data_IF_984531018327
#
_entry.id   IF_984531018327
#
_cell.length_a   1.000
_cell.length_b   1.000
_cell.length_c   1.000
_cell.angle_alpha   90.00
_cell.angle_beta   90.00
_cell.angle_gamma   90.00
#
_symmetry.space_group_name_H-M   'P 1'
#
loop_
_entity.id
_entity.type
_entity.pdbx_description
1 polymer ?
#
# COMPACT_ATOMS: atom_id res chain seq x y z
N UNK A 1 8.25 -10.08 12.11
CA UNK A 1 7.14 -8.87 11.79
C UNK A 1 6.18 -9.62 11.41
N UNK A 2 4.99 -9.11 11.99
CA UNK A 2 4.00 -9.10 11.61
C UNK A 2 2.71 -8.60 9.95
N UNK A 3 2.31 -9.55 9.54
CA UNK A 3 1.83 -8.35 8.70
C UNK A 3 -0.08 -9.08 8.19
N UNK A 4 -0.43 -7.55 8.40
CA UNK A 4 -1.85 -7.41 7.89
C UNK A 4 -2.51 -7.11 6.95
N UNK A 5 -3.17 -8.20 6.44
CA UNK A 5 -3.80 -7.91 4.98
C UNK A 5 -5.03 -7.61 5.36
N UNK A 6 -5.61 -6.38 4.11
CA UNK A 6 -6.83 -6.01 4.03
C UNK A 6 -8.04 -7.06 3.89
N UNK A 7 -9.13 -6.05 4.72
CA UNK A 7 -9.92 -6.96 4.79
C UNK A 7 -10.52 -7.71 3.20
N UNK A 8 -12.17 -8.05 3.24
CA UNK A 8 -12.49 -8.26 2.20
C UNK A 8 -12.25 -7.47 1.07
N UNK A 9 -11.87 -7.32 -0.31
CA UNK A 9 -11.84 -6.09 -1.34
C UNK A 9 -13.26 -6.51 -1.47
N UNK A 10 -14.19 -7.06 -1.73
CA UNK A 10 -15.59 -6.97 -2.37
C UNK A 10 -16.86 -6.61 -1.42
N UNK A 11 -15.91 -6.29 -0.22
CA UNK A 11 -16.59 -5.72 0.41
C UNK A 11 -16.81 -4.02 1.01
N UNK A 12 -18.28 -3.91 0.37
CA UNK A 12 -18.61 -2.33 0.26
C UNK A 12 -17.70 -0.83 1.30
N UNK A 13 -18.20 -1.95 2.18
CA UNK A 13 -17.21 -1.44 3.40
C UNK A 13 -15.81 -1.20 3.65
N UNK A 14 -15.25 -1.73 3.41
CA UNK A 14 -13.77 -1.43 3.11
C UNK A 14 -13.21 -0.99 3.04
N UNK A 15 -12.16 -0.81 4.24
CA UNK A 15 -11.34 0.60 4.06
C UNK A 15 -10.27 -0.03 4.18
N UNK A 16 -9.00 0.21 3.74
CA UNK A 16 -7.84 -0.23 3.66
C UNK A 16 -7.44 1.30 4.78
N UNK A 17 -6.77 1.64 6.05
CA UNK A 17 -6.05 3.04 6.54
C UNK A 17 -4.75 2.75 6.67
N UNK A 18 -3.97 2.97 5.67
CA UNK A 18 -3.01 3.05 5.54
C UNK A 18 -2.72 4.56 5.49
N UNK A 19 -1.13 5.03 6.44
CA UNK A 19 -0.75 6.63 6.83
C UNK A 19 0.99 6.54 6.55
N UNK A 20 1.01 8.02 5.89
CA UNK A 20 2.19 8.26 6.31
C UNK A 20 3.14 7.62 7.03
N UNK A 21 4.16 6.89 6.86
CA UNK A 21 5.44 6.64 7.66
C UNK A 21 4.90 4.90 7.97
N UNK A 22 3.83 4.15 7.84
CA UNK A 22 3.90 2.66 7.65
C UNK A 22 4.29 2.23 6.97
N UNK A 23 5.05 1.05 7.61
CA UNK A 23 6.08 0.47 6.89
C UNK A 23 5.45 -0.92 6.28
N UNK A 24 5.18 -1.09 5.00
CA UNK A 24 4.56 -2.06 4.46
C UNK A 24 5.31 -2.94 2.70
N UNK A 25 4.98 -3.80 2.43
CA UNK A 25 5.42 -4.73 1.34
C UNK A 25 4.23 -4.82 0.33
N UNK A 26 4.57 -5.02 -1.04
CA UNK A 26 3.83 -5.65 -2.18
C UNK A 26 3.64 -6.90 -1.83
N UNK A 27 1.93 -7.04 -1.84
CA UNK A 27 1.55 -8.18 -1.46
C UNK A 27 2.12 -9.64 -2.83
N UNK A 28 2.74 -9.14 -3.46
CA UNK A 28 3.35 -10.42 -4.57
C UNK A 28 4.65 -10.65 -4.17
N UNK A 29 5.41 -9.72 -3.19
CA UNK A 29 6.75 -9.76 -2.98
C UNK A 29 7.06 -9.08 -1.36
N UNK A 30 7.30 -10.10 -0.53
CA UNK A 30 7.31 -9.92 0.67
C UNK A 30 8.63 -9.63 1.20
N UNK A 31 9.87 -9.88 0.10
CA UNK A 31 11.07 -10.05 0.81
C UNK A 31 11.63 -8.86 0.69
N UNK A 32 11.25 -7.90 0.19
CA UNK A 32 11.80 -6.14 0.54
C UNK A 32 10.31 -5.08 0.89
N UNK A 33 10.84 -4.38 1.77
CA UNK A 33 10.33 -3.14 2.96
C UNK A 33 10.13 -1.90 2.00
N UNK A 34 8.70 -0.96 2.47
CA UNK A 34 9.08 0.09 1.91
C UNK A 34 7.90 1.16 3.23
N UNK A 35 8.52 2.35 2.96
CA UNK A 35 7.49 3.12 3.72
C UNK A 35 6.67 3.84 3.05
N UNK A 36 5.43 4.25 3.69
CA UNK A 36 4.07 4.83 2.63
C UNK A 36 4.95 6.58 3.31
N UNK A 37 4.83 7.31 1.73
CA UNK A 37 5.13 8.77 2.00
C UNK A 37 3.51 9.39 1.92
N UNK A 38 2.90 9.20 1.12
CA UNK A 38 1.58 9.67 0.42
C UNK A 38 0.59 8.94 0.22
N UNK A 39 -0.82 9.03 0.68
CA UNK A 39 -1.76 8.65 0.29
C UNK A 39 -2.66 9.16 -0.44
N UNK A 40 -3.37 8.79 -1.37
CA UNK A 40 -4.34 9.83 -2.03
C UNK A 40 -5.30 9.13 -2.94
N UNK A 41 -6.35 9.48 -3.11
CA UNK A 41 -7.28 9.00 -4.38
C UNK A 41 -7.30 9.42 -5.36
N UNK A 42 -7.73 8.29 -6.64
CA UNK A 42 -7.63 9.16 -7.81
C UNK A 42 -8.81 8.70 -8.64
N UNK A 43 -9.33 9.27 -9.16
CA UNK A 43 -10.41 9.39 -9.69
C UNK A 43 -10.63 9.35 -11.57
N UNK A 44 -11.07 8.06 -11.86
CA UNK A 44 -10.94 7.81 -13.21
C UNK A 44 -12.30 7.89 -13.73
N UNK A 45 -13.37 8.71 -13.00
CA UNK A 45 -14.16 8.91 -13.74
C UNK A 45 -15.02 7.98 -13.85
N UNK A 46 -16.85 8.13 -13.99
CA UNK A 46 -17.52 7.64 -13.69
C UNK A 46 -17.89 6.69 -12.25
N UNK A 47 -17.37 7.22 -11.48
CA UNK A 47 -17.86 6.99 -9.92
C UNK A 47 -16.86 6.43 -9.75
N UNK A 48 -15.72 5.96 -10.37
CA UNK A 48 -14.35 4.67 -10.05
C UNK A 48 -14.05 5.76 -9.80
N UNK A 49 -13.29 5.37 -8.26
CA UNK A 49 -12.21 6.15 -7.53
C UNK A 49 -11.38 5.26 -6.57
N UNK A 50 -9.76 5.09 -7.30
CA UNK A 50 -9.09 4.12 -6.59
C UNK A 50 -7.90 4.70 -5.37
N UNK A 51 -7.95 4.18 -4.08
CA UNK A 51 -6.75 4.65 -3.67
C UNK A 51 -5.44 4.27 -3.89
N UNK A 52 -4.77 5.20 -3.54
CA UNK A 52 -3.29 4.90 -4.03
C UNK A 52 -2.44 5.22 -2.89
N UNK A 53 -0.95 4.98 -3.05
CA UNK A 53 -0.07 5.31 -1.90
C UNK A 53 1.26 5.23 -2.43
N UNK A 54 1.72 6.19 -2.55
CA UNK A 54 3.32 6.16 -2.87
C UNK A 54 4.28 6.07 -1.79
N UNK A 55 5.12 4.79 -2.53
CA UNK A 55 5.85 4.47 -1.35
C UNK A 55 7.30 4.68 -1.46
N UNK A 56 8.09 4.30 -0.82
CA UNK A 56 9.64 4.68 -0.91
C UNK A 56 10.24 3.34 -0.46
N UNK A 57 11.00 2.08 -1.12
CA UNK A 57 11.60 1.73 -1.04
C UNK A 57 12.77 1.77 0.25
N UNK A 58 12.54 0.71 1.04
CA UNK A 58 13.89 0.90 2.08
C UNK A 58 14.31 -0.67 2.24
N UNK A 59 14.35 -1.34 1.57
CA UNK A 59 15.15 -2.32 1.61
C UNK A 59 15.03 -3.25 -0.11
N UNK A 60 15.91 -4.48 -0.16
CA UNK A 60 15.86 -4.77 -1.48
C UNK A 60 16.60 -3.93 -2.59
N UNK A 61 16.22 -4.23 -3.95
CA UNK A 61 16.93 -4.23 -4.73
C UNK A 61 16.58 -2.57 -5.87
N UNK A 62 15.16 -2.48 -4.77
CA UNK A 62 14.98 -1.17 -5.31
C UNK A 62 14.57 -0.18 -4.33
N UNK A 63 15.97 -0.38 -3.08
CA UNK A 63 16.29 0.64 -1.97
C UNK A 63 16.20 2.34 -2.96
N UNK A 64 15.49 3.03 -2.02
CA UNK A 64 15.84 4.71 -2.56
C UNK A 64 14.82 5.10 -3.35
N UNK A 65 14.31 3.70 -4.38
CA UNK A 65 12.81 4.27 -5.36
C UNK A 65 11.77 4.93 -5.10
N UNK A 66 10.80 5.48 -5.31
CA UNK A 66 9.70 5.96 -5.32
C UNK A 66 8.94 5.06 -6.18
N UNK A 67 7.52 4.51 -5.72
CA UNK A 67 6.86 3.71 -6.63
C UNK A 67 5.43 4.16 -5.77
N UNK A 68 4.05 4.04 -7.29
CA UNK A 68 2.77 4.05 -6.52
C UNK A 68 2.12 2.98 -6.76
N UNK A 69 1.22 2.38 -5.76
CA UNK A 69 0.62 1.50 -5.96
C UNK A 69 -0.70 1.45 -5.33
N UNK A 70 -1.30 1.04 -5.74
CA UNK A 70 -3.23 0.55 -5.31
C UNK A 70 -2.80 0.40 -3.75
N UNK A 71 -3.77 0.70 -2.79
CA UNK A 71 -3.51 0.26 -1.42
C UNK A 71 -3.96 -1.01 -1.48
N UNK A 72 -4.81 -1.70 -2.36
CA UNK A 72 -4.81 -3.34 -2.35
C UNK A 72 -3.92 -3.88 -2.87
N UNK A 73 -2.85 -3.52 -3.32
CA UNK A 73 -1.71 -4.67 -3.16
C UNK A 73 -0.38 -4.35 -2.66
N UNK A 74 -0.92 -3.69 -1.40
CA UNK A 74 0.37 -3.26 -0.38
C UNK A 74 -0.65 -4.14 1.29
N UNK A 75 0.90 -4.49 1.52
CA UNK A 75 0.57 -5.22 2.65
C UNK A 75 1.29 -4.43 4.06
N UNK A 76 0.70 -4.13 4.99
CA UNK A 76 0.74 -3.67 6.17
C UNK A 76 1.85 -4.40 6.96
N UNK A 77 2.71 -4.30 7.03
CA UNK A 77 4.34 -4.93 8.07
C UNK A 77 4.21 -4.19 9.72
N UNK A 78 3.85 -5.13 10.52
CA UNK A 78 3.63 -4.53 11.98
C UNK A 78 4.72 -5.49 12.84
N UNK A 79 5.34 -4.88 13.79
CA UNK A 79 6.22 -5.69 14.80
C UNK A 79 5.58 -6.11 15.69
#
# INVERSE_FOLDING_TARGET
MKYTYPPNEEDPGYKLEFQRGDTVCYKGDRSALAVIGQVGTVDYGQGRMVRKASVIWITGPKVGKKQMYDVRDLVKVEE
#
